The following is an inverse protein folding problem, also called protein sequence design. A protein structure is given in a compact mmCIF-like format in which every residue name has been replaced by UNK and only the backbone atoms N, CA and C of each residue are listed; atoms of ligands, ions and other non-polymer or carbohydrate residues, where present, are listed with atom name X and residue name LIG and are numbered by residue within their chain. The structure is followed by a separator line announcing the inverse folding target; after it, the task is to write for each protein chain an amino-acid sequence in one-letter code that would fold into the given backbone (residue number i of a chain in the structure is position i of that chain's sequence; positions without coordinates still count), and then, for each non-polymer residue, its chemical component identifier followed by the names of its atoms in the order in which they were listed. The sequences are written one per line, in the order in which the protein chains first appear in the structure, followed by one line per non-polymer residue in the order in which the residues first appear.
data_IF_281985306853
#
_entry.id   IF_281985306853
#
_cell.length_a   1.000
_cell.length_b   1.000
_cell.length_c   1.000
_cell.angle_alpha   90.00
_cell.angle_beta   90.00
_cell.angle_gamma   90.00
#
_symmetry.space_group_name_H-M   'P 1'
#
loop_
_entity.id
_entity.type
_entity.pdbx_description
1 polymer ?
#
# COMPACT_ATOMS: atom_id res chain seq x y z
N UNK A 1 -47.46 -27.32 -49.41
CA UNK A 1 -46.29 -27.95 -48.73
C UNK A 1 -45.07 -27.69 -49.20
N UNK A 2 -44.77 -27.49 -48.40
CA UNK A 2 -43.38 -28.21 -47.77
C UNK A 2 -42.34 -27.41 -46.38
N UNK A 3 -42.49 -27.63 -45.28
CA UNK A 3 -41.76 -26.91 -44.69
C UNK A 3 -40.52 -27.09 -43.89
N UNK A 4 -39.61 -25.98 -43.32
CA UNK A 4 -38.59 -25.93 -43.03
C UNK A 4 -38.41 -24.86 -41.42
N UNK A 5 -38.86 -25.32 -40.36
CA UNK A 5 -37.71 -25.52 -39.27
C UNK A 5 -37.18 -24.38 -38.62
N UNK A 6 -37.85 -23.45 -37.55
CA UNK A 6 -37.75 -22.62 -36.86
C UNK A 6 -36.52 -23.03 -35.76
N UNK A 7 -35.49 -23.79 -35.69
CA UNK A 7 -34.95 -24.01 -34.66
C UNK A 7 -34.29 -22.46 -33.48
N UNK A 8 -35.47 -22.07 -32.71
CA UNK A 8 -34.72 -21.38 -32.13
C UNK A 8 -33.91 -22.04 -30.81
N UNK A 9 -32.75 -21.40 -30.87
CA UNK A 9 -31.39 -22.02 -30.01
C UNK A 9 -31.59 -21.50 -28.70
N UNK A 10 -32.78 -22.58 -27.80
CA UNK A 10 -32.36 -22.18 -26.21
C UNK A 10 -31.24 -22.00 -25.70
N UNK A 11 -30.81 -21.43 -25.44
CA UNK A 11 -29.43 -20.98 -24.97
C UNK A 11 -29.54 -21.23 -23.64
N UNK A 12 -29.02 -22.17 -23.11
CA UNK A 12 -28.94 -23.15 -21.39
C UNK A 12 -28.29 -21.92 -20.36
N UNK A 13 -29.14 -21.63 -19.68
CA UNK A 13 -28.50 -20.83 -18.33
C UNK A 13 -28.72 -21.71 -16.99
N UNK A 14 -28.72 -23.29 -17.37
CA UNK A 14 -28.65 -24.46 -16.08
C UNK A 14 -27.18 -25.05 -15.78
N UNK A 15 -26.09 -24.46 -16.07
CA UNK A 15 -25.09 -25.43 -16.34
C UNK A 15 -24.21 -25.12 -14.94
N UNK A 16 -24.01 -23.61 -15.11
CA UNK A 16 -23.18 -23.15 -13.59
C UNK A 16 -24.05 -23.11 -12.47
N UNK A 17 -24.97 -23.12 -11.77
CA UNK A 17 -25.59 -23.39 -10.19
C UNK A 17 -25.11 -24.42 -10.02
N UNK A 18 -25.26 -25.82 -10.06
CA UNK A 18 -24.94 -27.10 -9.95
C UNK A 18 -23.67 -26.95 -8.86
N UNK A 19 -22.71 -26.69 -9.65
CA UNK A 19 -21.42 -26.79 -9.48
C UNK A 19 -20.87 -25.89 -8.14
N UNK A 20 -21.94 -24.95 -7.74
CA UNK A 20 -21.81 -23.59 -7.04
C UNK A 20 -22.15 -24.45 -5.84
N UNK A 21 -23.36 -25.48 -5.57
CA UNK A 21 -23.74 -25.98 -4.11
C UNK A 21 -23.16 -27.26 -4.16
N UNK A 22 -22.39 -27.99 -5.10
CA UNK A 22 -20.96 -29.20 -4.32
C UNK A 22 -20.39 -28.34 -3.67
N UNK A 23 -19.41 -27.37 -4.64
CA UNK A 23 -18.68 -26.44 -3.59
C UNK A 23 -19.31 -26.15 -2.56
N UNK A 24 -20.03 -25.18 -2.43
CA UNK A 24 -20.49 -24.99 -1.20
C UNK A 24 -20.85 -26.06 0.21
N UNK A 25 -21.21 -27.20 -0.14
CA UNK A 25 -21.43 -28.36 1.26
C UNK A 25 -20.14 -28.78 1.07
N UNK A 26 -18.83 -29.05 0.01
CA UNK A 26 -17.54 -29.54 0.44
C UNK A 26 -16.72 -27.66 1.44
N UNK A 27 -17.12 -26.97 1.36
CA UNK A 27 -17.03 -25.56 1.77
C UNK A 27 -17.72 -25.84 3.47
N UNK A 28 -18.72 -25.90 4.04
CA UNK A 28 -19.55 -26.13 4.73
C UNK A 28 -18.69 -27.21 5.81
N UNK A 29 -18.38 -28.02 4.79
CA UNK A 29 -18.04 -29.33 5.54
C UNK A 29 -16.71 -29.01 6.08
N UNK A 30 -15.75 -28.57 5.44
CA UNK A 30 -14.71 -27.97 6.28
C UNK A 30 -14.65 -27.16 6.78
N UNK A 31 -15.34 -26.16 6.99
CA UNK A 31 -15.27 -25.08 7.80
C UNK A 31 -15.72 -25.64 9.14
N UNK A 32 -16.72 -26.43 9.02
CA UNK A 32 -17.48 -27.34 9.98
C UNK A 32 -16.07 -27.65 11.27
N UNK A 33 -15.60 -28.61 10.25
CA UNK A 33 -14.47 -29.23 10.61
C UNK A 33 -13.39 -28.36 11.53
N UNK A 34 -12.78 -27.07 11.11
CA UNK A 34 -12.17 -26.29 11.59
C UNK A 34 -13.16 -25.44 12.57
N UNK A 35 -14.04 -25.32 12.78
CA UNK A 35 -14.80 -24.83 14.09
C UNK A 35 -15.23 -25.94 15.01
N UNK A 36 -14.86 -27.31 14.55
CA UNK A 36 -14.79 -28.18 15.71
C UNK A 36 -13.61 -28.42 16.13
N UNK A 37 -12.33 -28.12 15.39
CA UNK A 37 -11.35 -27.94 15.89
C UNK A 37 -11.29 -27.13 17.00
N UNK A 38 -11.18 -26.04 16.41
CA UNK A 38 -11.08 -24.74 17.10
C UNK A 38 -12.14 -24.93 18.63
N UNK A 39 -13.29 -25.41 18.66
CA UNK A 39 -13.65 -25.71 20.19
C UNK A 39 -13.51 -27.19 20.88
N UNK A 40 -12.52 -27.84 20.30
CA UNK A 40 -11.72 -28.73 20.94
C UNK A 40 -10.70 -27.98 21.58
N UNK A 41 -9.70 -27.16 20.91
CA UNK A 41 -8.68 -26.93 21.43
C UNK A 41 -8.62 -25.69 22.89
N UNK A 42 -8.18 -27.31 24.06
CA UNK A 42 -7.74 -26.35 25.39
C UNK A 42 -6.89 -25.81 25.30
N UNK A 43 -6.88 -24.36 25.45
CA UNK A 43 -5.90 -23.69 26.14
C UNK A 43 -3.79 -23.49 25.05
N UNK A 44 -3.41 -24.05 24.50
CA UNK A 44 -2.26 -23.82 23.94
C UNK A 44 -2.75 -22.71 22.72
N UNK A 45 -1.85 -21.54 23.03
CA UNK A 45 -1.62 -20.18 22.04
C UNK A 45 -1.30 -20.55 20.16
N UNK A 46 -2.29 -19.91 19.62
CA UNK A 46 -1.99 -19.46 18.54
C UNK A 46 -0.48 -19.81 17.71
N UNK A 47 -0.89 -21.08 17.53
CA UNK A 47 -0.09 -21.53 16.03
C UNK A 47 -1.17 -22.16 14.46
N UNK A 48 -1.40 -20.88 14.36
CA UNK A 48 -2.08 -21.23 12.93
C UNK A 48 -0.90 -20.65 11.93
N UNK A 49 -0.29 -21.90 11.60
CA UNK A 49 0.63 -21.13 10.20
C UNK A 49 0.74 -22.92 9.62
N UNK A 50 -0.21 -22.72 8.57
CA UNK A 50 0.25 -23.46 7.68
C UNK A 50 -0.99 -22.83 6.59
N UNK A 51 -0.83 -21.75 5.79
CA UNK A 51 -1.50 -21.37 4.57
C UNK A 51 -2.11 -21.89 3.29
N UNK A 52 -2.28 -23.53 3.52
CA UNK A 52 -3.03 -24.29 2.34
C UNK A 52 -4.74 -24.19 2.01
N UNK A 53 -4.97 -23.27 1.93
CA UNK A 53 -6.79 -22.60 1.61
C UNK A 53 -6.71 -23.45 0.19
N UNK A 54 -6.04 -24.51 -0.32
CA UNK A 54 -6.45 -25.39 -1.59
C UNK A 54 -7.51 -26.33 -1.60
N UNK A 55 -8.90 -25.92 -1.53
CA UNK A 55 -9.55 -27.06 -1.72
C UNK A 55 -9.49 -27.76 -2.84
N UNK A 56 -9.20 -29.20 -3.13
CA UNK A 56 -9.50 -29.69 -4.36
C UNK A 56 -10.84 -30.09 -4.61
N UNK A 57 -11.17 -29.01 -5.54
CA UNK A 57 -13.14 -29.01 -6.31
C UNK A 57 -13.24 -30.42 -7.04
N UNK A 58 -13.54 -31.18 -6.23
CA UNK A 58 -14.13 -32.77 -6.84
C UNK A 58 -15.49 -32.49 -7.48
N UNK A 59 -15.35 -32.42 -8.70
CA UNK A 59 -16.48 -32.27 -9.62
C UNK A 59 -17.45 -33.41 -9.67
N UNK A 60 -17.25 -34.46 -8.97
CA UNK A 60 -17.76 -35.42 -9.52
C UNK A 60 -18.36 -36.13 -8.12
N UNK A 61 -19.39 -35.15 -7.32
CA UNK A 61 -20.86 -35.26 -6.75
C UNK A 61 -21.74 -34.87 -6.80
N UNK A 62 -22.07 -34.89 -8.46
CA UNK A 62 -23.23 -34.55 -9.18
C UNK A 62 -24.63 -35.26 -8.46
N UNK A 63 -25.71 -34.00 -7.33
CA UNK A 63 -26.94 -34.60 -6.95
C UNK A 63 -27.50 -33.28 -8.03
N UNK A 64 -28.68 -33.38 -8.43
CA UNK A 64 -29.63 -32.31 -9.18
C UNK A 64 -29.77 -31.59 -7.86
N UNK A 65 -30.12 -30.24 -8.30
CA UNK A 65 -31.09 -29.05 -7.34
C UNK A 65 -32.71 -28.76 -8.01
N UNK A 66 -33.59 -28.83 -7.26
CA UNK A 66 -34.79 -28.82 -7.74
C UNK A 66 -35.03 -27.46 -7.62
N UNK A 67 -34.68 -26.26 -5.92
CA UNK A 67 -35.02 -24.84 -6.06
C UNK A 67 -34.22 -24.22 -5.46
N UNK A 68 -34.20 -23.17 -5.85
CA UNK A 68 -33.84 -21.66 -5.33
C UNK A 68 -33.76 -21.32 -4.28
N UNK A 69 -34.76 -21.81 -3.33
CA UNK A 69 -35.22 -21.83 -1.68
C UNK A 69 -33.49 -22.42 -1.09
N UNK A 70 -33.29 -23.67 -2.23
CA UNK A 70 -32.27 -24.66 -1.35
C UNK A 70 -31.04 -23.76 -1.46
N UNK A 71 -30.97 -23.57 -2.72
CA UNK A 71 -29.86 -22.43 -2.51
C UNK A 71 -29.59 -21.47 -1.79
N UNK A 72 -30.24 -20.36 -1.57
CA UNK A 72 -30.64 -19.54 -0.49
C UNK A 72 -30.28 -20.30 1.11
N UNK A 73 -30.27 -21.26 0.77
CA UNK A 73 -30.38 -21.69 2.56
C UNK A 73 -28.95 -22.08 2.61
N UNK A 74 -28.85 -22.90 1.16
CA UNK A 74 -26.67 -23.29 1.47
C UNK A 74 -25.92 -21.91 1.35
N UNK A 75 -26.32 -20.98 0.73
CA UNK A 75 -25.72 -19.69 0.98
C UNK A 75 -25.67 -18.85 1.84
N UNK A 76 -26.95 -19.28 2.94
CA UNK A 76 -26.50 -18.72 3.96
C UNK A 76 -26.07 -19.33 5.21
N UNK A 77 -26.03 -21.27 4.66
CA UNK A 77 -25.28 -21.61 5.80
C UNK A 77 -23.96 -21.70 5.46
N UNK A 78 -22.90 -21.22 4.29
CA UNK A 78 -21.39 -20.90 3.99
C UNK A 78 -21.16 -19.38 4.15
N UNK A 79 -22.02 -18.46 4.48
CA UNK A 79 -21.72 -17.05 4.98
C UNK A 79 -21.97 -17.57 6.17
N UNK A 80 -22.78 -18.21 7.12
CA UNK A 80 -23.03 -18.07 8.32
C UNK A 80 -21.44 -18.85 9.06
N UNK A 81 -20.59 -19.78 8.45
CA UNK A 81 -19.77 -20.61 8.99
C UNK A 81 -18.50 -19.17 8.33
N UNK A 82 -18.52 -18.82 7.34
CA UNK A 82 -17.11 -17.80 7.40
C UNK A 82 -17.19 -16.89 8.23
N UNK A 83 -18.49 -15.97 8.82
CA UNK A 83 -18.65 -15.03 9.38
C UNK A 83 -18.27 -16.11 11.29
N UNK A 84 -18.33 -17.44 11.45
CA UNK A 84 -18.18 -18.33 12.69
C UNK A 84 -16.76 -17.84 12.54
N UNK A 85 -15.29 -18.21 11.58
CA UNK A 85 -14.59 -18.46 11.17
C UNK A 85 -13.80 -17.39 11.24
N UNK A 86 -14.38 -16.28 11.15
CA UNK A 86 -13.73 -14.62 10.84
C UNK A 86 -12.30 -14.44 11.98
N UNK A 87 -11.56 -14.10 11.76
CA UNK A 87 -10.47 -13.60 12.94
C UNK A 87 -11.54 -12.63 14.37
N UNK A 88 -12.59 -12.63 14.43
CA UNK A 88 -12.97 -10.75 15.09
C UNK A 88 -14.53 -11.93 15.60
N UNK A 89 -14.80 -13.29 15.28
CA UNK A 89 -16.23 -13.72 15.33
C UNK A 89 -16.73 -13.71 16.99
N UNK A 90 -15.18 -13.84 17.89
CA UNK A 90 -15.46 -13.99 19.12
C UNK A 90 -15.65 -12.66 19.66
N UNK A 91 -15.48 -11.31 19.02
CA UNK A 91 -15.62 -10.46 19.55
C UNK A 91 -16.75 -10.08 19.16
N UNK A 92 -17.36 -9.83 17.81
CA UNK A 92 -18.41 -9.79 17.31
C UNK A 92 -19.51 -10.05 18.42
N UNK A 93 -19.91 -11.51 18.55
CA UNK A 93 -20.56 -12.60 19.39
C UNK A 93 -20.51 -11.87 21.29
N UNK A 94 -19.89 -10.95 21.57
CA UNK A 94 -19.47 -10.44 22.73
C UNK A 94 -19.66 -9.27 23.14
N UNK A 95 -20.02 -8.20 21.84
CA UNK A 95 -20.06 -6.77 21.98
C UNK A 95 -20.93 -6.58 22.36
N UNK A 96 -20.87 -5.45 23.10
CA UNK A 96 -22.25 -4.49 24.16
C UNK A 96 -23.12 -3.90 22.72
N UNK A 97 -24.66 -3.75 23.11
CA UNK A 97 -24.87 -2.80 22.10
C UNK A 97 -24.68 -1.62 21.71
N UNK A 98 -23.81 -0.56 22.57
CA UNK A 98 -23.23 0.43 22.32
C UNK A 98 -21.80 -0.12 21.04
N UNK A 99 -20.88 -0.76 21.11
CA UNK A 99 -19.77 -1.37 20.31
C UNK A 99 -20.59 -1.87 18.87
N UNK A 100 -21.68 -2.40 18.94
CA UNK A 100 -22.68 -2.64 17.62
C UNK A 100 -23.23 -1.26 17.39
N UNK A 101 -23.51 -0.65 17.60
CA UNK A 101 -24.09 0.99 17.25
C UNK A 101 -23.03 1.73 16.34
N UNK A 102 -21.92 1.43 17.40
CA UNK A 102 -20.32 1.71 16.63
C UNK A 102 -19.91 1.53 15.46
N UNK A 103 -19.94 0.21 15.20
CA UNK A 103 -19.49 -0.41 14.23
C UNK A 103 -20.92 0.16 13.07
N UNK A 104 -21.87 -0.26 13.21
CA UNK A 104 -22.88 0.80 11.95
C UNK A 104 -22.35 1.60 11.54
N UNK A 105 -22.23 2.43 12.39
CA UNK A 105 -21.51 4.08 12.34
C UNK A 105 -20.30 3.80 11.64
N UNK A 106 -19.16 3.13 11.63
CA UNK A 106 -17.88 3.15 11.03
C UNK A 106 -18.60 2.55 9.83
N UNK A 107 -19.62 1.17 9.43
CA UNK A 107 -19.56 0.86 7.92
C UNK A 107 -20.52 2.02 7.37
N UNK A 108 -20.96 2.80 7.96
CA UNK A 108 -21.57 3.99 6.66
C UNK A 108 -20.43 4.69 6.23
N UNK A 109 -19.25 5.24 7.43
CA UNK A 109 -18.74 5.89 7.28
C UNK A 109 -17.91 5.56 6.09
N UNK A 110 -17.41 4.17 6.37
CA UNK A 110 -16.51 3.55 5.12
C UNK A 110 -17.33 3.66 3.88
N UNK A 111 -18.57 3.24 3.83
CA UNK A 111 -19.54 3.41 2.35
C UNK A 111 -19.52 5.00 2.24
N UNK A 112 -19.17 6.02 3.05
CA UNK A 112 -19.03 7.78 2.37
C UNK A 112 -17.49 8.09 1.74
N UNK A 113 -16.62 7.17 2.08
CA UNK A 113 -14.58 7.26 1.85
C UNK A 113 -15.22 6.35 0.52
N UNK A 114 -15.92 5.12 0.41
CA UNK A 114 -15.98 4.90 -1.15
C UNK A 114 -16.36 5.73 -2.15
N UNK A 115 -17.41 6.12 -1.74
CA UNK A 115 -17.88 7.86 -2.51
C UNK A 115 -16.85 8.99 -3.09
N UNK A 116 -15.95 9.23 -1.68
CA UNK A 116 -15.47 9.94 -1.55
C UNK A 116 -14.42 9.43 -2.93
N UNK A 117 -13.77 8.33 -2.48
CA UNK A 117 -12.70 7.90 -3.74
C UNK A 117 -13.49 7.50 -5.10
N UNK A 118 -14.31 7.11 -5.86
CA UNK A 118 -14.80 7.33 -6.35
C UNK A 118 -15.40 8.47 -7.58
N UNK A 119 -15.61 9.48 -6.32
CA UNK A 119 -15.34 10.74 -6.85
C UNK A 119 -14.71 11.87 -7.48
N UNK A 120 -13.23 11.20 -7.33
CA UNK A 120 -12.12 11.72 -7.99
C UNK A 120 -11.96 11.57 -9.30
N UNK A 121 -11.34 12.70 -10.20
CA UNK A 121 -10.71 12.32 -11.35
C UNK A 121 -10.01 10.83 -11.43
N UNK A 122 -10.53 10.27 -12.53
CA UNK A 122 -10.07 8.93 -12.60
C UNK A 122 -8.32 9.06 -13.19
N UNK A 123 -7.66 7.60 -12.37
CA UNK A 123 -6.32 8.16 -12.88
C UNK A 123 -6.07 7.36 -14.43
N UNK A 124 -4.90 7.87 -14.58
CA UNK A 124 -4.12 7.45 -16.12
C UNK A 124 -2.84 6.41 -15.98
N UNK A 125 -3.47 4.98 -16.00
CA UNK A 125 -2.75 3.78 -15.97
C UNK A 125 -2.22 3.83 -17.62
N UNK A 126 -1.38 2.11 -17.49
CA UNK A 126 -0.92 2.17 -18.50
C UNK A 126 -1.65 1.97 -20.14
N UNK A 127 -1.18 2.51 -21.04
CA UNK A 127 -1.25 2.91 -22.21
C UNK A 127 -2.25 4.25 -22.71
N UNK A 128 -2.43 5.26 -21.20
CA UNK A 128 -3.71 5.79 -21.33
C UNK A 128 -5.22 5.43 -20.55
N UNK A 129 -4.85 4.55 -20.39
CA UNK A 129 -6.31 3.68 -19.76
C UNK A 129 -7.00 4.57 -18.45
N UNK A 130 -8.27 4.74 -18.51
CA UNK A 130 -8.66 5.24 -17.29
C UNK A 130 -9.35 4.32 -16.15
N UNK A 131 -8.69 4.51 -14.71
CA UNK A 131 -9.26 3.81 -13.34
C UNK A 131 -9.69 4.73 -12.76
N UNK A 132 -10.56 4.06 -12.18
CA UNK A 132 -11.50 5.20 -10.91
C UNK A 132 -10.12 4.96 -9.64
N UNK A 133 -10.56 5.84 -8.83
CA UNK A 133 -9.84 5.33 -8.13
C UNK A 133 -10.75 4.97 -6.69
N UNK A 134 -10.06 4.19 -5.61
CA UNK A 134 -11.03 3.20 -4.90
C UNK A 134 -9.79 2.90 -3.86
N UNK A 135 -10.09 2.97 -2.43
CA UNK A 135 -9.76 2.79 -1.67
C UNK A 135 -8.45 1.96 -1.53
N UNK A 136 -8.79 0.41 -2.21
CA UNK A 136 -7.56 -0.55 -2.69
C UNK A 136 -6.42 -0.17 -3.23
N UNK A 137 -6.71 0.98 -4.12
CA UNK A 137 -5.39 1.44 -4.91
C UNK A 137 -4.14 1.67 -4.88
N UNK A 138 -3.32 1.99 -5.43
CA UNK A 138 -1.55 2.68 -4.80
C UNK A 138 -1.89 3.61 -3.38
N UNK A 139 -0.67 3.40 -2.81
CA UNK A 139 -0.59 3.90 -1.73
C UNK A 139 -0.54 5.73 -1.43
N UNK A 140 0.44 5.89 -2.22
CA UNK A 140 1.30 7.36 -2.62
C UNK A 140 0.42 7.57 -3.39
N UNK A 141 -0.44 7.14 -4.59
CA UNK A 141 -1.78 8.18 -5.17
C UNK A 141 -2.74 8.27 -4.14
N UNK A 142 -2.70 8.11 -3.48
CA UNK A 142 -4.33 8.13 -2.63
C UNK A 142 -3.86 8.55 -1.07
N UNK A 143 -2.62 8.66 -0.79
CA UNK A 143 -2.58 9.79 0.63
C UNK A 143 -3.18 10.77 0.87
N UNK A 144 -2.56 11.37 -0.30
CA UNK A 144 -3.97 13.18 -0.20
C UNK A 144 -5.00 12.56 0.11
N UNK A 145 -5.92 11.71 -0.21
CA UNK A 145 -7.39 11.41 0.09
C UNK A 145 -7.41 10.57 1.54
N UNK A 146 -6.56 9.51 1.72
CA UNK A 146 -6.79 9.10 2.87
C UNK A 146 -6.78 9.89 4.33
N UNK A 147 -6.34 10.88 3.85
CA UNK A 147 -6.41 11.80 5.35
C UNK A 147 -7.12 12.84 4.87
N UNK A 148 -8.29 12.75 4.23
CA UNK A 148 -9.66 13.24 4.12
C UNK A 148 -10.63 12.72 4.48
N UNK A 149 -10.33 11.53 4.50
CA UNK A 149 -11.58 10.10 5.09
C UNK A 149 -12.03 10.46 6.26
N UNK A 150 -12.89 9.77 6.78
CA UNK A 150 -13.63 9.69 7.49
C UNK A 150 -13.51 8.40 8.88
N UNK A 151 -13.33 7.32 7.70
CA UNK A 151 -12.36 5.88 8.50
C UNK A 151 -11.27 5.86 9.44
N UNK A 152 -9.75 6.71 8.02
CA UNK A 152 -8.78 7.75 9.07
C UNK A 152 -8.96 8.06 10.09
N UNK A 153 -10.05 9.38 10.12
CA UNK A 153 -9.58 9.98 11.33
C UNK A 153 -9.79 9.11 12.79
N UNK A 154 -11.36 8.17 12.57
CA UNK A 154 -11.59 7.22 13.53
C UNK A 154 -10.65 6.37 13.55
N UNK A 155 -9.69 5.76 12.74
CA UNK A 155 -8.96 5.04 13.21
C UNK A 155 -7.44 5.50 13.75
N UNK A 156 -7.48 7.31 13.70
CA UNK A 156 -6.26 7.47 13.86
C UNK A 156 -6.40 7.82 15.91
N UNK A 157 -7.82 7.76 16.14
CA UNK A 157 -8.09 8.31 17.77
C UNK A 157 -8.04 6.31 18.32
N UNK A 158 -8.31 5.26 17.60
CA UNK A 158 -8.49 4.10 17.82
C UNK A 158 -7.01 3.87 18.57
N UNK A 159 -7.24 3.21 20.21
CA UNK A 159 -5.88 2.49 20.58
C UNK A 159 -5.69 1.41 20.13
N UNK A 160 -5.21 1.09 18.96
CA UNK A 160 -4.12 0.45 18.02
C UNK A 160 -3.30 -0.64 18.56
N UNK A 161 -3.36 -0.67 20.10
CA UNK A 161 -2.27 -1.83 20.74
C UNK A 161 -1.09 -1.35 20.26
N UNK A 162 -0.03 -1.70 20.62
CA UNK A 162 1.24 -2.11 20.21
C UNK A 162 1.70 -2.23 18.73
N UNK A 163 3.02 -1.67 18.35
CA UNK A 163 3.64 -1.95 16.90
C UNK A 163 4.96 -2.58 16.99
N UNK A 164 4.18 -4.15 16.79
CA UNK A 164 5.19 -5.30 16.92
C UNK A 164 6.21 -5.33 15.73
N UNK A 165 6.10 -5.20 14.70
CA UNK A 165 7.06 -4.89 13.43
C UNK A 165 7.14 -3.35 12.90
N UNK A 166 8.44 -2.89 13.65
CA UNK A 166 9.08 -1.67 12.58
C UNK A 166 10.54 -2.25 12.46
N UNK A 167 10.83 -1.01 11.74
CA UNK A 167 12.15 -0.24 11.31
C UNK A 167 12.53 0.55 11.99
N UNK A 168 13.43 0.62 12.94
CA UNK A 168 14.04 1.62 13.92
C UNK A 168 14.22 3.11 12.92
N UNK A 169 15.18 3.12 11.88
CA UNK A 169 15.41 3.73 11.19
C UNK A 169 14.02 4.65 10.21
N UNK A 170 13.25 3.59 10.11
CA UNK A 170 11.99 4.47 9.24
C UNK A 170 10.97 4.82 10.25
N UNK A 171 11.06 5.01 11.01
CA UNK A 171 9.77 5.36 12.19
C UNK A 171 9.56 7.07 12.50
N UNK A 172 10.84 7.65 11.81
CA UNK A 172 10.97 9.04 11.98
C UNK A 172 10.74 9.20 11.18
N UNK A 173 9.61 10.63 10.14
CA UNK A 173 9.45 10.98 9.25
C UNK A 173 11.04 11.98 9.25
N UNK A 174 11.83 11.51 7.85
CA UNK A 174 13.46 12.39 7.74
C UNK A 174 13.11 13.10 7.31
N UNK A 175 12.60 14.65 7.60
CA UNK A 175 12.49 16.00 8.62
C UNK A 175 13.19 16.54 9.16
N UNK A 176 12.30 15.04 9.91
CA UNK A 176 13.18 15.25 11.59
C UNK A 176 14.62 15.07 11.61
N UNK A 177 14.93 13.84 10.77
CA UNK A 177 16.23 13.72 10.81
C UNK A 177 17.00 14.64 10.23
N UNK A 178 16.82 15.54 9.41
CA UNK A 178 17.46 16.54 8.51
C UNK A 178 17.29 17.36 8.99
N UNK A 179 16.69 18.28 9.97
CA UNK A 179 16.31 18.91 11.24
C UNK A 179 17.79 18.80 11.84
N UNK A 180 17.40 17.77 12.81
CA UNK A 180 18.56 17.31 13.30
C UNK A 180 19.98 17.60 13.18
N UNK A 181 20.21 16.96 11.63
CA UNK A 181 21.26 17.02 11.25
C UNK A 181 21.75 18.14 11.08
N UNK A 182 21.02 19.46 10.48
CA UNK A 182 21.54 20.60 10.14
C UNK A 182 22.12 21.26 11.50
N UNK A 183 21.68 21.40 13.11
CA UNK A 183 22.57 21.71 13.86
C UNK A 183 23.78 21.06 13.99
N UNK A 184 24.63 19.95 13.57
CA UNK A 184 25.61 18.99 14.52
C UNK A 184 26.78 20.19 13.20
N UNK A 185 27.62 20.40 13.95
CA UNK A 185 28.62 21.31 13.39
C UNK A 185 29.89 20.26 12.83
N UNK A 186 29.50 18.74 12.84
CA UNK A 186 30.84 17.45 12.65
C UNK A 186 29.62 16.75 11.67
N UNK A 187 28.57 16.88 11.44
CA UNK A 187 27.38 16.74 9.76
C UNK A 187 28.26 16.72 8.53
N UNK A 188 28.64 15.93 7.99
CA UNK A 188 28.77 16.27 6.75
C UNK A 188 27.68 15.38 5.76
N UNK A 189 28.21 15.81 4.12
CA UNK A 189 27.34 15.11 3.46
C UNK A 189 28.40 14.62 2.13
N UNK A 190 28.30 13.85 1.67
CA UNK A 190 29.03 13.18 0.20
C UNK A 190 28.22 12.84 -0.46
N UNK A 191 28.70 12.48 -1.86
CA UNK A 191 27.67 11.93 -3.41
C UNK A 191 28.65 11.12 -4.02
N UNK A 192 28.30 9.94 -4.37
CA UNK A 192 28.97 9.79 -5.63
C UNK A 192 29.40 10.55 -7.02
N UNK A 193 28.54 11.32 -6.99
CA UNK A 193 28.48 12.04 -8.11
C UNK A 193 28.71 13.24 -8.23
N UNK A 194 29.46 14.29 -8.55
CA UNK A 194 30.03 15.67 -8.37
C UNK A 194 28.20 16.82 -8.82
N UNK A 195 27.83 17.36 -7.99
CA UNK A 195 26.51 17.76 -8.40
C UNK A 195 26.77 19.16 -8.84
N UNK A 196 27.05 18.91 -10.11
CA UNK A 196 26.47 20.09 -11.08
C UNK A 196 25.73 20.12 -11.90
N UNK A 197 25.78 20.87 -13.18
CA UNK A 197 24.80 21.02 -13.70
C UNK A 197 24.99 20.98 -15.34
N UNK A 198 25.08 19.74 -16.40
CA UNK A 198 25.16 19.25 -17.24
C UNK A 198 24.11 20.03 -18.51
N UNK A 199 25.20 21.07 -18.91
CA UNK A 199 24.83 21.36 -20.32
C UNK A 199 23.01 22.69 -19.91
N UNK A 200 22.39 22.32 -20.80
CA UNK A 200 21.44 22.99 -21.44
C UNK A 200 20.00 21.72 -21.39
N UNK A 201 18.89 22.18 -21.29
CA UNK A 201 17.68 21.36 -21.44
C UNK A 201 17.54 20.17 -20.10
N UNK A 202 16.54 19.46 -20.70
CA UNK A 202 15.86 18.44 -19.75
C UNK A 202 17.12 17.90 -18.69
N UNK A 203 18.53 17.29 -19.40
CA UNK A 203 19.55 17.11 -18.50
C UNK A 203 20.47 17.64 -17.90
N UNK A 204 20.00 18.87 -17.69
CA UNK A 204 20.80 20.11 -16.98
C UNK A 204 20.97 19.74 -15.60
N UNK A 205 20.01 18.86 -14.88
CA UNK A 205 20.14 18.37 -13.24
C UNK A 205 20.82 16.45 -13.54
N UNK A 206 20.66 16.12 -14.49
CA UNK A 206 20.92 14.51 -14.10
C UNK A 206 21.99 14.12 -13.21
N UNK A 207 23.37 14.81 -13.31
CA UNK A 207 23.40 14.49 -11.95
C UNK A 207 23.30 14.78 -10.33
N UNK A 208 22.20 15.30 -10.36
CA UNK A 208 21.45 15.73 -9.07
C UNK A 208 20.10 14.75 -8.76
N UNK A 209 19.76 14.12 -10.50
CA UNK A 209 19.06 13.06 -10.02
C UNK A 209 19.48 11.37 -9.43
N UNK A 210 20.94 11.54 -10.65
CA UNK A 210 21.35 10.01 -10.33
C UNK A 210 22.56 10.03 -8.94
N UNK A 211 22.47 10.80 -8.26
CA UNK A 211 23.51 10.89 -7.36
C UNK A 211 22.79 9.81 -6.08
N UNK A 212 24.09 9.26 -5.54
CA UNK A 212 23.80 8.38 -4.15
C UNK A 212 24.08 10.05 -3.19
N UNK A 213 23.83 9.77 -2.30
CA UNK A 213 23.87 10.60 -0.85
C UNK A 213 24.14 9.83 0.40
N UNK A 214 25.17 10.48 0.50
CA UNK A 214 25.40 9.69 2.06
C UNK A 214 25.36 11.33 3.28
N UNK A 215 25.32 10.84 4.45
CA UNK A 215 25.72 11.54 5.35
C UNK A 215 26.52 10.91 6.58
N UNK A 216 27.29 11.46 7.27
CA UNK A 216 28.49 11.38 7.96
C UNK A 216 28.57 12.53 9.53
N UNK A 217 28.87 11.27 10.90
CA UNK A 217 29.57 12.35 11.71
C UNK A 217 30.97 12.02 11.77
N UNK A 218 32.03 12.89 10.76
CA UNK A 218 33.28 12.51 11.24
C UNK A 218 34.10 13.63 12.52
N UNK A 219 35.42 12.98 12.76
CA UNK A 219 36.54 13.41 13.86
C UNK A 219 37.20 14.33 13.03
N UNK A 220 37.96 15.05 12.59
CA UNK A 220 38.60 15.98 12.22
C UNK A 220 39.95 15.28 10.88
N UNK A 221 40.39 14.62 12.03
CA UNK A 221 41.56 13.50 10.97
C UNK A 221 41.42 12.48 10.20
N UNK A 222 39.52 11.94 9.81
CA UNK A 222 39.53 11.31 8.98
C UNK A 222 38.75 12.49 7.41
N UNK A 223 38.55 13.33 7.79
CA UNK A 223 38.06 14.93 6.32
C UNK A 223 39.22 14.68 5.37
N UNK A 224 38.24 13.98 4.01
CA UNK A 224 39.07 14.18 2.68
C UNK A 224 37.95 15.70 2.05
N UNK A 225 38.14 16.90 2.65
CA UNK A 225 38.07 18.19 1.69
C UNK A 225 37.51 17.93 0.65
N UNK A 226 36.20 18.22 0.21
CA UNK A 226 35.66 18.43 -1.19
C UNK A 226 34.79 19.32 -1.68
N UNK A 227 34.07 19.86 -2.42
CA UNK A 227 33.33 20.70 -3.21
C UNK A 227 32.45 20.12 -3.87
N UNK A 228 31.18 19.10 -3.28
CA UNK A 228 30.10 18.59 -4.36
C UNK A 228 29.78 19.65 -5.52
N UNK A 229 30.21 20.67 -5.55
CA UNK A 229 29.79 21.82 -6.68
C UNK A 229 30.65 21.79 -7.65
N UNK A 230 31.63 21.61 -7.41
CA UNK A 230 32.69 21.57 -8.09
C UNK A 230 33.03 20.41 -9.18
N UNK A 231 33.34 20.82 -10.54
CA UNK A 231 33.34 19.93 -11.56
C UNK A 231 34.72 18.70 -11.35
N UNK A 232 35.32 19.24 -10.64
CA UNK A 232 36.69 18.76 -10.35
C UNK A 232 37.07 17.55 -9.06
N UNK A 233 35.34 17.60 -8.46
CA UNK A 233 35.21 16.52 -7.18
C UNK A 233 35.31 15.35 -7.09
N UNK A 234 36.09 14.95 -5.98
CA UNK A 234 36.00 13.53 -6.60
C UNK A 234 35.12 12.72 -5.50
N UNK A 235 34.77 11.56 -6.05
CA UNK A 235 33.57 10.50 -5.33
C UNK A 235 33.75 10.13 -3.91
N UNK A 236 32.71 10.69 -3.04
CA UNK A 236 33.06 10.32 -1.39
C UNK A 236 33.80 11.30 -0.67
N UNK A 237 34.34 12.58 -1.48
CA UNK A 237 35.15 13.78 -0.37
C UNK A 237 33.50 14.47 0.23
N UNK A 238 34.24 14.88 1.50
CA UNK A 238 33.81 15.15 2.34
C UNK A 238 33.14 16.68 2.20
N UNK A 239 31.93 17.38 2.40
CA UNK A 239 31.80 18.44 2.54
C UNK A 239 30.79 18.80 3.71
N UNK A 240 31.09 19.95 4.61
CA UNK A 240 30.06 20.52 5.86
C UNK A 240 28.75 20.29 5.22
N UNK A 241 27.93 19.96 6.08
CA UNK A 241 26.46 19.88 5.42
C UNK A 241 25.49 21.17 5.65
N UNK A 242 26.41 22.10 6.37
CA UNK A 242 26.06 23.29 6.48
C UNK A 242 26.41 24.04 5.56
N UNK A 243 27.77 23.98 4.78
CA UNK A 243 27.93 24.82 3.63
C UNK A 243 27.62 24.32 2.40
N UNK A 244 27.33 22.93 2.75
CA UNK A 244 26.12 22.28 1.51
C UNK A 244 24.46 22.80 1.66
N UNK A 245 23.87 23.46 2.55
CA UNK A 245 23.08 24.17 2.57
C UNK A 245 22.65 25.22 2.15
N UNK A 246 24.01 26.42 2.57
CA UNK A 246 23.65 27.53 1.88
C UNK A 246 24.26 27.58 0.61
N UNK A 247 24.89 26.41 -0.07
CA UNK A 247 25.30 26.96 -1.34
C UNK A 247 24.08 26.49 -2.58
N UNK A 248 23.70 25.01 -2.17
CA UNK A 248 22.71 24.16 -2.94
C UNK A 248 21.84 25.28 -3.75
N UNK A 249 21.23 26.63 -3.07
CA UNK A 249 20.00 27.12 -3.86
C UNK A 249 20.74 27.77 -4.93
N UNK A 250 22.23 27.90 -4.99
CA UNK A 250 22.61 28.81 -6.53
C UNK A 250 23.04 27.84 -7.47
N UNK A 251 23.05 26.41 -7.04
CA UNK A 251 23.61 25.68 -8.15
C UNK A 251 22.18 24.43 -8.97
N UNK A 252 21.21 24.45 -7.34
CA UNK A 252 20.07 23.52 -7.91
C UNK A 252 19.16 24.56 -8.32
N UNK A 253 18.27 24.98 -9.41
CA UNK A 253 17.56 25.99 -10.30
C UNK A 253 16.13 25.27 -10.54
N UNK A 254 16.41 23.92 -10.85
CA UNK A 254 14.67 23.60 -10.83
C UNK A 254 13.97 23.76 -10.09
N UNK A 255 12.14 24.42 -10.43
CA UNK A 255 11.20 24.98 -10.12
C UNK A 255 10.51 23.85 -9.03
N UNK A 256 10.68 22.60 -9.54
CA UNK A 256 10.19 21.14 -8.70
C UNK A 256 10.21 21.22 -7.27
N UNK A 257 11.53 21.95 -6.83
CA UNK A 257 11.58 22.21 -5.05
C UNK A 257 11.32 23.44 -4.75
N UNK A 258 10.25 24.32 -5.77
CA UNK A 258 9.75 25.49 -5.12
C UNK A 258 11.01 26.68 -5.52
N UNK A 259 10.32 27.88 -5.24
CA UNK A 259 10.89 29.24 -5.08
C UNK A 259 12.07 29.46 -4.00
N UNK A 260 11.30 28.92 -3.16
CA UNK A 260 12.14 29.61 -1.27
C UNK A 260 13.63 29.13 -1.24
N UNK A 261 14.64 29.94 -1.44
CA UNK A 261 15.90 29.44 -1.65
C UNK A 261 16.65 28.70 0.16
N UNK A 262 15.30 28.76 0.76
CA UNK A 262 15.86 28.60 2.35
C UNK A 262 15.43 27.10 2.31
N UNK A 263 14.26 26.87 1.54
CA UNK A 263 14.14 25.40 1.65
C UNK A 263 14.25 24.26 0.40
N UNK A 264 15.08 24.91 -0.65
CA UNK A 264 15.33 24.35 -1.86
C UNK A 264 16.58 22.92 -1.57
N UNK A 265 17.23 23.20 -0.93
CA UNK A 265 17.95 21.38 -0.05
C UNK A 265 17.30 20.61 0.54
N UNK A 266 16.45 21.18 1.72
CA UNK A 266 15.73 20.58 2.19
C UNK A 266 14.56 19.59 1.47
N UNK A 267 13.53 20.41 0.46
CA UNK A 267 13.07 19.40 -0.02
C UNK A 267 13.72 18.25 -1.07
N UNK A 268 15.02 19.09 -1.63
CA UNK A 268 15.28 18.26 -2.72
C UNK A 268 16.01 16.99 -1.98
N UNK A 269 16.35 17.19 -1.07
CA UNK A 269 17.13 15.77 0.20
C UNK A 269 15.27 14.93 0.61
N UNK A 270 14.64 15.57 0.90
CA UNK A 270 13.80 14.75 1.23
C UNK A 270 12.87 13.81 -0.09
N UNK A 271 12.94 14.56 -0.99
CA UNK A 271 12.76 13.89 -2.38
C UNK A 271 13.90 13.10 -2.14
N UNK A 272 14.78 12.45 -1.92
CA UNK A 272 16.07 11.59 -1.79
C UNK A 272 15.46 10.66 -0.82
N UNK A 273 14.73 11.41 0.06
CA UNK A 273 14.57 10.23 1.40
C UNK A 273 13.24 9.74 1.05
N UNK A 274 12.05 9.79 0.33
CA UNK A 274 11.39 9.37 0.31
C UNK A 274 10.98 8.89 -1.20
N UNK A 275 10.38 7.57 -1.57
CA UNK A 275 9.32 7.05 -2.22
C UNK A 275 8.95 8.16 -3.40
N UNK A 276 8.78 8.33 -4.68
CA UNK A 276 7.62 9.14 -5.52
C UNK A 276 7.09 7.92 -6.02
N UNK A 277 5.82 8.57 -6.22
CA UNK A 277 4.79 7.64 -6.96
C UNK A 277 5.59 7.17 -8.14
N UNK A 278 6.42 7.63 -9.22
CA UNK A 278 6.82 7.64 -10.24
C UNK A 278 7.61 6.37 -9.85
N UNK A 279 8.71 6.70 -9.17
CA UNK A 279 9.71 5.84 -8.55
C UNK A 279 9.02 4.41 -7.99
N UNK A 280 7.88 4.70 -7.59
CA UNK A 280 7.05 3.44 -6.26
C UNK A 280 6.34 2.40 -7.76
N UNK A 281 5.63 2.91 -8.79
CA UNK A 281 4.63 2.32 -9.27
C UNK A 281 4.70 2.66 -11.22
N UNK A 282 6.05 3.18 -11.57
CA UNK A 282 6.25 3.16 -13.24
C UNK A 282 5.97 1.95 -13.84
N UNK A 283 5.77 1.63 -14.64
CA UNK A 283 5.29 0.66 -15.62
C UNK A 283 6.15 -0.42 -15.71
N UNK A 284 7.87 0.34 -15.67
CA UNK A 284 9.29 -0.11 -15.98
C UNK A 284 9.69 -0.44 -14.34
N UNK A 285 9.13 -0.22 -13.02
CA UNK A 285 9.52 -0.21 -12.09
C UNK A 285 9.49 -1.69 -11.53
N UNK A 286 10.53 -2.28 -10.66
CA UNK A 286 10.47 -3.83 -9.91
C UNK A 286 10.81 -3.75 -8.88
N UNK A 287 10.61 -5.11 -8.38
CA UNK A 287 11.04 -5.22 -6.95
C UNK A 287 12.34 -4.79 -6.75
N UNK A 288 13.29 -4.89 -7.77
CA UNK A 288 14.83 -5.11 -7.54
C UNK A 288 15.25 -3.30 -7.34
N UNK A 289 14.30 -2.41 -7.64
CA UNK A 289 14.42 -0.94 -7.82
C UNK A 289 14.72 -0.88 -9.75
#
# INVERSE_FOLDING_TARGET
MNAASNDKAKCSRHGDSDCDKAAAREVIKAHDSEIDRRRQGNGDGDRARDGTYGLPLNSNAIGSIPDVADYEKLRAKVVSREDELSFDARYRSRASDMERRVDEIIRNVRKEDEVLFSGQVPRKGYHGQLHPRFAGDHFLSNVDLIDETGLFKIASMMPKGAHLHNHFNACLPPHVLLDIAKGMDRMFITSNLPLICKGEGEDKFENFDKCEIQFSIMSPDKEDAGDLFSPRYQSRQTMKFSEFLNRFPTYYTRADVGTDGKTKADKWLLHKLLFQEEEAYDHLQTASG
#
